data_IF_717480891229
#
_entry.id   IF_717480891229
#
_cell.length_a   1.000
_cell.length_b   1.000
_cell.length_c   1.000
_cell.angle_alpha   90.00
_cell.angle_beta   90.00
_cell.angle_gamma   90.00
#
_symmetry.space_group_name_H-M   'P 1'
#
loop_
_entity.id
_entity.type
_entity.pdbx_description
1 polymer ?
#
# COMPACT_ATOMS: atom_id res chain seq x y z
N UNK A 1 4.00 -9.22 1.18
CA UNK A 1 5.56 -9.00 0.62
C UNK A 1 6.07 -8.28 1.97
N UNK A 2 7.18 -8.20 2.16
CA UNK A 2 8.27 -7.48 2.72
C UNK A 2 9.13 -6.50 2.30
N UNK A 3 8.89 -5.15 2.69
CA UNK A 3 10.08 -4.29 1.75
C UNK A 3 11.63 -4.69 2.30
N UNK A 4 11.51 -4.69 3.73
CA UNK A 4 13.23 -4.63 4.48
C UNK A 4 13.59 -3.12 4.79
N UNK A 5 14.45 -2.52 4.37
CA UNK A 5 15.34 -1.42 4.69
C UNK A 5 15.60 -0.56 3.19
N UNK A 6 15.13 1.12 3.40
CA UNK A 6 15.34 1.31 1.88
C UNK A 6 14.14 2.02 1.27
N UNK A 7 14.05 2.32 0.61
CA UNK A 7 13.16 2.62 -0.49
C UNK A 7 12.84 1.37 -1.72
N UNK A 8 11.35 1.04 -1.35
CA UNK A 8 11.25 -0.33 -1.56
C UNK A 8 9.92 -0.40 -2.66
N UNK A 9 9.88 -1.18 -3.69
CA UNK A 9 9.24 -1.03 -4.98
C UNK A 9 8.24 -2.05 -4.73
N UNK A 10 7.02 -2.25 -5.11
CA UNK A 10 6.40 -3.35 -4.66
C UNK A 10 5.26 -3.27 -5.56
N UNK A 11 4.40 -4.42 -6.75
CA UNK A 11 4.12 -4.54 -7.60
C UNK A 11 2.15 -5.58 -7.08
N UNK A 12 1.37 -5.01 -7.63
CA UNK A 12 0.04 -5.25 -7.79
C UNK A 12 -0.75 -5.39 -8.40
N UNK A 13 -0.92 -6.76 -9.03
CA UNK A 13 -1.64 -6.59 -10.68
C UNK A 13 -3.18 -6.59 -10.94
N UNK A 14 -4.05 -6.00 -9.59
CA UNK A 14 -5.07 -6.24 -9.44
C UNK A 14 -5.76 -7.32 -9.37
N UNK A 15 -5.27 -9.19 -8.91
CA UNK A 15 -5.71 -9.93 -8.95
C UNK A 15 -5.61 -10.47 -7.49
N UNK A 16 -6.33 -11.30 -6.36
CA UNK A 16 -6.05 -11.68 -5.72
C UNK A 16 -6.13 -10.89 -4.68
N UNK A 17 -5.76 -11.67 -3.32
CA UNK A 17 -5.13 -10.95 -2.17
C UNK A 17 -4.09 -10.87 -1.54
N UNK A 18 -3.42 -9.73 -1.77
CA UNK A 18 -2.03 -9.42 -1.50
C UNK A 18 -1.76 -8.60 0.11
N UNK A 19 -0.74 -8.50 0.67
CA UNK A 19 -0.14 -8.31 2.17
C UNK A 19 1.14 -7.45 1.72
N UNK A 20 1.23 -6.66 2.21
CA UNK A 20 2.50 -5.50 2.41
C UNK A 20 2.60 -5.30 3.80
N UNK A 21 3.87 -5.29 4.48
CA UNK A 21 4.46 -5.23 5.65
C UNK A 21 5.81 -4.23 5.47
N UNK A 22 6.09 -3.33 5.65
CA UNK A 22 7.58 -2.78 5.02
C UNK A 22 7.76 -2.44 6.73
N UNK A 23 7.06 -2.34 7.56
CA UNK A 23 7.69 -2.46 8.84
C UNK A 23 8.50 -3.78 9.78
N UNK A 24 8.80 -4.80 8.75
CA UNK A 24 9.54 -6.18 9.08
C UNK A 24 10.61 -6.01 8.00
N UNK A 25 11.75 -6.68 8.74
CA UNK A 25 13.14 -7.01 7.61
C UNK A 25 12.12 -8.20 6.52
N UNK A 26 13.38 -8.58 5.59
CA UNK A 26 13.52 -9.48 4.72
C UNK A 26 12.97 -11.18 5.79
N UNK A 27 13.66 -10.93 7.20
CA UNK A 27 13.55 -12.19 7.62
C UNK A 27 12.31 -12.30 8.61
N UNK A 28 10.77 -11.50 8.74
CA UNK A 28 10.02 -11.20 9.25
C UNK A 28 9.85 -10.17 10.66
N UNK A 29 11.39 -10.16 10.69
CA UNK A 29 11.81 -9.56 12.55
C UNK A 29 10.66 -7.49 12.23
N UNK A 30 10.13 -7.06 13.28
CA UNK A 30 10.10 -5.87 13.22
C UNK A 30 11.26 -4.85 12.96
N UNK A 31 10.89 -3.87 12.14
CA UNK A 31 11.98 -3.06 12.11
C UNK A 31 12.03 -2.33 13.40
N UNK A 32 12.83 -1.83 13.65
CA UNK A 32 13.67 -0.79 14.91
C UNK A 32 15.03 0.00 14.84
N UNK A 33 15.33 0.37 13.45
CA UNK A 33 16.60 1.15 13.00
C UNK A 33 15.68 2.89 13.06
N UNK A 34 16.62 3.97 13.10
CA UNK A 34 16.16 4.75 13.28
C UNK A 34 15.73 5.73 11.80
N UNK A 35 15.99 5.26 10.81
CA UNK A 35 15.87 5.52 9.39
C UNK A 35 15.03 5.19 8.78
N UNK A 36 13.65 6.18 8.58
CA UNK A 36 12.41 5.61 8.10
C UNK A 36 12.75 5.86 6.40
N UNK A 37 12.22 4.86 5.30
CA UNK A 37 12.10 5.26 4.00
C UNK A 37 10.96 6.41 3.68
N UNK A 38 11.47 7.19 2.54
CA UNK A 38 10.84 8.24 1.89
C UNK A 38 10.08 8.18 0.60
N UNK A 39 10.26 7.56 -0.02
CA UNK A 39 9.51 6.99 -0.94
C UNK A 39 9.51 5.57 -1.94
N UNK A 40 8.75 4.79 -0.68
CA UNK A 40 8.05 3.37 -0.73
C UNK A 40 7.04 3.93 -1.83
N UNK A 41 7.38 3.04 -3.39
CA UNK A 41 6.07 3.03 -4.07
C UNK A 41 5.10 1.89 -4.57
N UNK A 42 4.09 2.09 -4.19
CA UNK A 42 3.44 0.32 -4.63
C UNK A 42 2.88 0.58 -6.02
N UNK A 43 3.18 -0.03 -7.12
CA UNK A 43 2.42 -0.01 -8.23
C UNK A 43 1.18 -0.82 -8.71
N UNK A 44 0.21 -0.29 -8.42
CA UNK A 44 -1.24 -1.21 -9.06
C UNK A 44 -1.57 -0.87 -10.66
N UNK A 45 -2.04 -2.06 -10.95
CA UNK A 45 -2.46 -1.87 -12.53
C UNK A 45 -4.11 -1.63 -12.50
N UNK A 46 -4.81 -1.15 -11.64
CA UNK A 46 -6.10 -0.22 -11.13
C UNK A 46 -5.93 1.03 -12.11
N UNK A 47 -7.22 1.61 -13.29
CA UNK A 47 -6.98 2.77 -13.46
C UNK A 47 -7.37 4.21 -12.33
N UNK A 48 -6.84 5.35 -12.95
CA UNK A 48 -6.62 6.40 -11.39
C UNK A 48 -7.80 6.75 -11.16
N UNK A 49 -8.82 6.50 -11.84
CA UNK A 49 -10.29 6.54 -11.60
C UNK A 49 -11.13 5.61 -10.93
N UNK A 50 -10.48 4.21 -10.95
CA UNK A 50 -10.99 2.78 -10.06
C UNK A 50 -10.04 2.65 -9.02
N UNK A 51 -9.57 3.82 -8.64
CA UNK A 51 -8.39 3.34 -6.99
C UNK A 51 -9.32 3.52 -6.14
N UNK A 52 -9.58 2.68 -5.54
CA UNK A 52 -9.99 2.73 -4.26
C UNK A 52 -8.82 2.67 -2.69
N UNK A 53 -9.72 3.47 -1.78
CA UNK A 53 -8.37 3.35 -0.91
C UNK A 53 -9.67 3.14 0.51
N UNK A 54 -9.57 2.33 1.45
CA UNK A 54 -10.27 2.43 2.98
C UNK A 54 -9.10 2.03 3.76
N UNK A 55 -9.85 2.18 5.18
CA UNK A 55 -9.24 2.09 6.35
C UNK A 55 -9.80 1.10 7.43
N UNK A 56 -9.32 -0.01 7.75
CA UNK A 56 -9.73 -1.13 8.38
C UNK A 56 -8.88 -1.31 9.47
N UNK A 57 -9.09 -0.81 10.79
CA UNK A 57 -8.12 -0.41 11.90
C UNK A 57 -6.76 0.29 11.66
N UNK A 58 -5.90 -0.82 12.14
CA UNK A 58 -4.73 -0.04 11.36
C UNK A 58 -3.87 -0.37 9.62
N UNK A 59 -4.70 -0.70 9.24
CA UNK A 59 -4.31 -1.65 7.74
C UNK A 59 -4.94 -0.28 6.45
N UNK A 60 -4.28 -0.13 5.82
CA UNK A 60 -4.43 0.43 4.37
C UNK A 60 -5.13 -0.56 3.22
N UNK A 61 -6.58 -0.66 3.46
CA UNK A 61 -6.55 -1.38 2.06
C UNK A 61 -6.70 -1.29 0.89
N UNK A 62 -6.19 -1.32 -0.17
CA UNK A 62 -6.52 -1.15 -1.89
C UNK A 62 -7.03 -1.78 -2.55
N UNK A 63 -8.28 -1.42 -3.19
CA UNK A 63 -8.84 -1.99 -4.50
C UNK A 63 -9.77 -1.51 -5.55
N UNK A 64 -10.71 -2.20 -5.84
CA UNK A 64 -11.10 -1.37 -7.05
C UNK A 64 -12.45 -0.91 -6.85
N UNK A 65 -12.49 0.80 -7.27
CA UNK A 65 -13.76 1.21 -6.97
C UNK A 65 -14.86 0.35 -7.48
N UNK A 66 -15.34 -0.44 -8.78
CA UNK A 66 -15.70 -1.24 -9.04
C UNK A 66 -16.33 -2.40 -7.94
N UNK A 67 -15.50 -2.85 -7.11
CA UNK A 67 -15.50 -3.80 -6.04
C UNK A 67 -16.54 -2.68 -4.81
N UNK A 68 -16.70 -1.75 -4.59
CA UNK A 68 -17.13 -1.18 -3.76
C UNK A 68 -18.91 -0.52 -3.98
N UNK A 69 -18.93 -0.75 -5.46
CA UNK A 69 -20.24 -0.31 -5.94
C UNK A 69 -21.29 -1.39 -5.87
N UNK A 70 -20.71 -3.06 -6.00
CA UNK A 70 -21.31 -4.07 -6.18
C UNK A 70 -21.35 -4.89 -4.43
N UNK A 71 -20.46 -4.36 -3.50
CA UNK A 71 -20.40 -4.67 -2.39
C UNK A 71 -19.59 -5.85 -2.35
N UNK A 72 -18.76 -6.57 -3.65
CA UNK A 72 -18.29 -7.70 -3.50
C UNK A 72 -16.63 -7.03 -3.76
N UNK A 73 -15.87 -7.46 -2.77
CA UNK A 73 -14.25 -7.28 -2.95
C UNK A 73 -13.64 -8.52 -3.62
N UNK A 74 -13.36 -8.37 -5.16
CA UNK A 74 -12.62 -9.36 -5.87
C UNK A 74 -11.04 -9.43 -5.76
N UNK A 75 -10.28 -8.21 -5.41
CA UNK A 75 -9.32 -8.01 -5.38
C UNK A 75 -8.61 -7.08 -4.24
N UNK A 76 -7.47 -7.08 -3.98
CA UNK A 76 -7.18 -5.97 -2.84
C UNK A 76 -5.50 -6.46 -2.53
N UNK A 77 -5.13 -4.95 -1.90
CA UNK A 77 -3.58 -5.22 -1.55
C UNK A 77 -3.60 -4.88 -0.26
N UNK A 78 -3.66 -5.43 1.27
CA UNK A 78 -3.14 -4.28 2.27
C UNK A 78 -2.02 -3.79 2.59
N UNK A 79 -1.88 -2.87 3.42
CA UNK A 79 -0.85 -2.13 3.72
C UNK A 79 -0.79 -2.83 5.43
N UNK A 80 -0.17 -3.45 6.10
CA UNK A 80 -0.41 -3.86 7.31
C UNK A 80 -0.12 -2.76 8.06
N UNK A 81 -1.01 -1.85 9.24
CA UNK A 81 -0.52 -1.46 10.66
C UNK A 81 0.07 0.15 9.43
N UNK A 82 -0.15 0.46 8.28
CA UNK A 82 0.09 1.73 7.91
C UNK A 82 0.02 3.22 8.74
N UNK A 83 -1.29 2.76 9.86
CA UNK A 83 -1.89 4.15 10.17
C UNK A 83 -1.67 4.23 11.50
N UNK A 84 -0.50 3.54 11.82
CA UNK A 84 0.72 3.54 13.14
C UNK A 84 1.86 4.24 11.99
N UNK A 85 1.84 4.74 11.47
CA UNK A 85 2.89 5.56 10.49
C UNK A 85 4.37 5.01 10.78
N UNK A 86 5.26 5.43 11.02
CA UNK A 86 6.98 5.11 11.16
C UNK A 86 7.21 4.14 9.92
N UNK A 87 7.99 3.00 9.83
CA UNK A 87 8.55 1.56 9.10
C UNK A 87 7.54 1.20 8.41
N UNK A 88 5.62 1.46 9.02
CA UNK A 88 4.90 0.96 8.21
C UNK A 88 4.38 1.39 7.19
N UNK A 89 4.87 2.35 6.80
CA UNK A 89 4.34 3.28 5.58
C UNK A 89 4.68 2.80 3.98
N UNK A 90 3.53 2.57 2.95
CA UNK A 90 4.23 2.92 1.72
C UNK A 90 3.92 4.50 1.16
N UNK A 91 5.00 5.23 1.49
CA UNK A 91 4.70 6.93 0.64
C UNK A 91 4.09 7.19 -0.41
N UNK A 92 4.01 5.99 -1.12
CA UNK A 92 3.21 6.55 -2.67
C UNK A 92 2.52 5.09 -3.52
N UNK A 93 1.33 5.27 -4.04
CA UNK A 93 0.76 4.96 -4.90
C UNK A 93 0.57 4.87 -6.14
N UNK A 94 1.28 4.35 -7.23
CA UNK A 94 0.91 4.71 -8.75
C UNK A 94 -0.02 4.14 -9.40
N UNK A 95 -0.57 4.14 -10.06
CA UNK A 95 -1.85 3.87 -10.60
C UNK A 95 -1.46 3.47 -12.23
N UNK A 96 -1.88 2.04 -13.11
CA UNK A 96 -1.39 1.91 -14.33
C UNK A 96 -0.66 1.56 -14.52
N UNK A 97 -0.09 0.82 -13.58
CA UNK A 97 1.14 0.15 -13.00
C UNK A 97 2.40 0.90 -13.42
N UNK A 98 2.13 2.34 -12.95
CA UNK A 98 3.32 3.55 -13.25
C UNK A 98 2.83 4.52 -14.62
N UNK A 99 2.20 4.22 -15.27
CA UNK A 99 1.87 4.60 -16.34
C UNK A 99 1.13 5.99 -16.25
N UNK A 100 0.14 5.60 -15.28
CA UNK A 100 -0.61 6.64 -14.55
C UNK A 100 -0.37 7.58 -13.80
N UNK A 101 -1.19 8.43 -13.17
CA UNK A 101 -0.83 9.07 -11.94
C UNK A 101 -0.58 8.41 -10.55
N UNK A 102 0.43 8.68 -9.72
CA UNK A 102 0.93 8.85 -8.34
C UNK A 102 0.14 9.46 -7.59
N UNK A 103 -0.14 9.19 -6.58
CA UNK A 103 -0.70 9.50 -4.91
C UNK A 103 0.14 9.55 -4.07
N UNK A 104 0.36 10.66 -3.31
CA UNK A 104 0.46 10.81 -1.66
C UNK A 104 -0.04 10.16 -1.11
N UNK A 105 0.43 8.90 -0.53
CA UNK A 105 -0.66 7.93 0.67
C UNK A 105 -0.31 8.60 2.23
N UNK A 106 1.03 9.55 2.36
CA UNK A 106 1.50 9.82 3.78
C UNK A 106 0.63 10.78 4.41
N UNK A 107 -0.45 11.59 3.44
CA UNK A 107 -1.88 12.86 4.11
C UNK A 107 -2.59 11.90 4.35
N UNK A 108 -2.64 10.67 4.21
CA UNK A 108 -3.84 9.94 4.75
C UNK A 108 -3.66 9.53 6.55
N UNK A 109 -2.43 9.84 6.62
CA UNK A 109 -1.79 9.45 8.13
C UNK A 109 -2.07 10.71 9.36
N UNK A 110 -2.58 12.13 9.12
CA UNK A 110 -3.27 12.74 9.38
C UNK A 110 -4.48 13.26 9.58
N UNK A 111 -5.03 11.93 9.52
CA UNK A 111 -7.14 11.61 9.48
C UNK A 111 -7.49 10.85 10.36
#
# INVERSE_FOLDING_TARGET
>A
MWGGSGNDHYYFNGQGFDRINDGVTNTGAARTDGAFDTEDVLYVSYAANDLGLNRIGNDLVIFSNADAVDNILNSSVVIENFFLGSHYVVEVVATSSGAGPAYDLTGLLAA
#
